data_IF_484891607935
#
_entry.id   IF_484891607935
#
_cell.length_a   1.000
_cell.length_b   1.000
_cell.length_c   1.000
_cell.angle_alpha   90.00
_cell.angle_beta   90.00
_cell.angle_gamma   90.00
#
_symmetry.space_group_name_H-M   'P 1'
#
loop_
_entity.id
_entity.type
_entity.pdbx_description
1 polymer ?
#
# COMPACT_ATOMS: atom_id res chain seq x y z
N UNK A 1 -6.46 -14.93 18.61
CA UNK A 1 -4.87 -15.11 18.73
C UNK A 1 -4.75 -13.71 17.58
N UNK A 2 -3.80 -12.79 18.19
CA UNK A 2 -3.54 -11.75 17.14
C UNK A 2 -2.34 -11.70 16.16
N UNK A 3 -2.96 -12.17 14.71
CA UNK A 3 -1.71 -13.09 13.68
C UNK A 3 -0.98 -11.48 14.09
N UNK A 4 0.10 -12.25 13.79
CA UNK A 4 1.74 -11.51 13.85
C UNK A 4 2.14 -11.31 12.64
N UNK A 5 1.73 -9.71 12.12
CA UNK A 5 2.47 -9.43 11.21
C UNK A 5 3.71 -8.90 10.93
N UNK A 6 4.24 -9.37 9.90
CA UNK A 6 6.04 -8.46 10.03
C UNK A 6 5.54 -6.97 9.35
N UNK A 7 6.22 -5.87 10.02
CA UNK A 7 5.70 -4.61 9.95
C UNK A 7 7.08 -4.08 8.71
N UNK A 8 7.21 -3.19 7.72
CA UNK A 8 7.70 -2.64 6.58
C UNK A 8 7.97 -1.27 6.81
N UNK A 9 8.35 -0.19 6.75
CA UNK A 9 7.90 1.26 6.84
C UNK A 9 8.62 1.91 5.80
N UNK A 10 8.05 2.50 4.65
CA UNK A 10 8.75 2.85 3.13
C UNK A 10 8.68 4.47 3.33
N UNK A 11 9.70 5.16 2.92
CA UNK A 11 9.61 6.45 3.00
C UNK A 11 9.48 7.05 1.28
N UNK A 12 8.06 7.82 1.15
CA UNK A 12 7.67 8.09 0.23
C UNK A 12 6.44 6.95 0.16
N UNK A 13 5.23 7.67 -0.04
CA UNK A 13 3.77 7.25 -0.71
C UNK A 13 3.65 7.61 -1.69
N UNK A 14 4.45 8.15 -2.98
CA UNK A 14 4.03 7.94 -4.22
C UNK A 14 3.60 6.65 -5.24
N UNK A 15 3.74 7.20 -6.30
CA UNK A 15 3.33 6.37 -7.40
C UNK A 15 3.90 4.98 -7.28
N UNK A 16 5.23 4.74 -7.22
CA UNK A 16 6.43 3.81 -6.77
C UNK A 16 6.01 2.86 -5.65
N UNK A 17 6.31 3.71 -4.57
CA UNK A 17 5.53 3.51 -3.16
C UNK A 17 4.67 2.77 -3.04
N UNK A 18 3.42 2.79 -3.92
CA UNK A 18 2.33 2.14 -3.67
C UNK A 18 2.17 1.49 -4.69
N UNK A 19 2.13 1.73 -6.02
CA UNK A 19 2.14 0.14 -7.23
C UNK A 19 3.41 -1.02 -7.34
N UNK A 20 4.34 -0.76 -6.31
CA UNK A 20 4.82 -1.57 -6.71
C UNK A 20 5.58 -2.19 -5.36
N UNK A 21 6.41 -1.39 -4.49
CA UNK A 21 7.14 -1.60 -3.41
C UNK A 21 6.00 -2.48 -2.36
N UNK A 22 5.07 -1.23 -2.04
CA UNK A 22 4.07 -1.45 -0.88
C UNK A 22 3.11 -2.76 -1.67
N UNK A 23 2.72 -2.71 -2.79
CA UNK A 23 2.15 -3.98 -3.35
C UNK A 23 3.00 -5.18 -2.55
N UNK A 24 3.85 -5.49 -3.17
CA UNK A 24 5.11 -6.71 -3.06
C UNK A 24 5.02 -7.14 -1.21
N UNK A 25 4.87 -5.72 -0.48
CA UNK A 25 5.04 -6.12 0.93
C UNK A 25 3.60 -6.23 1.04
N UNK A 26 2.67 -5.73 0.80
CA UNK A 26 1.80 -5.98 1.48
C UNK A 26 1.05 -7.56 0.81
N UNK A 27 1.25 -7.70 -0.33
CA UNK A 27 1.07 -8.77 -0.70
C UNK A 27 1.82 -10.34 -0.04
N UNK A 28 3.29 -9.96 0.14
CA UNK A 28 3.63 -10.96 1.48
C UNK A 28 3.15 -10.84 2.63
N UNK A 29 2.36 -10.43 3.05
CA UNK A 29 1.72 -10.35 4.50
C UNK A 29 2.04 -9.49 5.45
N UNK A 30 2.84 -8.33 4.93
CA UNK A 30 3.51 -7.38 5.98
C UNK A 30 2.46 -6.57 6.02
N UNK A 31 2.26 -5.70 7.49
CA UNK A 31 1.96 -4.37 7.52
C UNK A 31 2.42 -3.35 6.72
N UNK A 32 2.15 -2.59 5.92
CA UNK A 32 3.05 -1.44 4.70
C UNK A 32 2.46 -0.57 6.16
N UNK A 33 3.76 0.56 6.28
CA UNK A 33 3.77 1.89 6.83
C UNK A 33 4.39 2.75 6.20
N UNK A 34 3.43 3.56 5.21
CA UNK A 34 4.16 4.98 4.47
C UNK A 34 4.58 6.05 5.18
N UNK A 35 5.61 6.61 5.13
CA UNK A 35 6.04 8.12 5.47
C UNK A 35 5.89 9.03 4.41
N UNK A 36 5.46 10.22 4.54
CA UNK A 36 5.13 10.92 3.38
C UNK A 36 5.01 12.31 4.26
N UNK A 37 5.42 13.50 3.34
CA UNK A 37 5.06 14.42 3.78
C UNK A 37 3.40 15.32 3.44
N UNK A 38 3.08 14.63 2.01
CA UNK A 38 2.31 14.43 1.91
C UNK A 38 0.42 14.50 2.53
N UNK A 39 0.77 15.38 3.15
CA UNK A 39 -0.78 14.92 4.04
C UNK A 39 -2.02 14.18 3.66
N UNK A 40 -2.42 14.84 2.51
CA UNK A 40 -3.36 14.69 1.71
C UNK A 40 -3.33 12.85 1.46
N UNK A 41 -2.50 12.34 1.10
CA UNK A 41 -2.10 10.77 0.49
C UNK A 41 -2.10 9.83 2.17
N UNK A 42 -1.62 10.54 3.09
CA UNK A 42 -1.55 10.09 4.46
C UNK A 42 -2.67 10.02 4.97
N UNK A 43 -3.46 10.92 5.28
CA UNK A 43 -5.28 11.04 5.46
C UNK A 43 -6.20 9.90 4.47
N UNK A 44 -5.82 9.79 3.66
CA UNK A 44 -6.76 8.90 2.88
C UNK A 44 -6.13 7.49 2.92
N UNK A 45 -4.98 7.16 3.03
CA UNK A 45 -4.25 5.96 3.68
C UNK A 45 -4.56 5.12 4.67
N UNK A 46 -5.05 6.45 6.42
CA UNK A 46 -5.16 6.28 7.62
C UNK A 46 -6.95 5.73 7.29
N UNK A 47 -7.68 6.64 6.64
CA UNK A 47 -8.91 6.07 6.75
C UNK A 47 -9.23 5.17 5.97
N UNK A 48 -8.93 5.17 4.57
CA UNK A 48 -9.38 3.50 4.04
C UNK A 48 -8.30 2.20 4.01
N UNK A 49 -7.14 2.24 5.03
CA UNK A 49 -6.20 1.40 4.85
C UNK A 49 -6.42 0.08 4.26
N UNK A 50 -5.95 0.38 2.63
CA UNK A 50 -6.30 0.11 2.05
C UNK A 50 -6.17 1.16 0.51
N UNK A 51 -5.66 0.44 -0.85
CA UNK A 51 -6.09 1.05 -1.90
C UNK A 51 -6.04 0.02 -3.03
N UNK A 52 -6.38 0.55 -4.32
CA UNK A 52 -6.38 -0.44 -5.22
C UNK A 52 -5.02 -0.24 -6.28
N UNK A 53 -4.62 -0.87 -7.27
CA UNK A 53 -3.25 -1.05 -7.94
C UNK A 53 -4.11 -1.30 -9.46
N UNK A 54 -3.95 -0.69 -10.54
CA UNK A 54 -4.67 -1.40 -11.62
C UNK A 54 -3.34 -1.54 -12.72
N UNK A 55 -3.56 -2.69 -12.81
CA UNK A 55 -2.37 -3.44 -13.63
C UNK A 55 -3.00 -3.11 -15.12
N UNK A 56 -2.53 -2.72 -16.21
CA UNK A 56 -2.71 -2.93 -17.75
C UNK A 56 -1.77 -2.99 -18.64
N UNK A 57 -2.70 -4.30 -18.98
CA UNK A 57 -1.79 -4.41 -20.42
C UNK A 57 -2.59 -4.54 -21.49
N UNK A 58 -2.55 -4.30 -23.02
CA UNK A 58 -3.48 -4.68 -24.36
C UNK A 58 -4.44 -5.13 -24.00
N UNK A 59 -4.52 -6.31 -23.30
CA UNK A 59 -5.96 -6.91 -23.46
C UNK A 59 -6.44 -7.06 -21.95
N UNK A 60 -5.79 -6.66 -20.84
CA UNK A 60 -6.14 -6.81 -20.12
C UNK A 60 -6.11 -5.46 -18.85
N UNK A 61 -6.88 -5.69 -17.85
CA UNK A 61 -6.87 -4.77 -16.62
C UNK A 61 -7.05 -5.76 -15.60
N UNK A 62 -6.11 -5.45 -14.74
CA UNK A 62 -6.03 -6.70 -13.49
C UNK A 62 -6.60 -5.44 -12.15
N UNK A 63 -6.98 -5.67 -11.24
CA UNK A 63 -6.91 -4.74 -10.23
C UNK A 63 -6.56 -5.54 -8.80
N UNK A 64 -5.78 -5.19 -8.52
CA UNK A 64 -5.17 -5.82 -6.97
C UNK A 64 -5.12 -4.64 -6.02
N UNK A 65 -6.22 -5.76 -4.78
CA UNK A 65 -6.45 -4.73 -3.84
C UNK A 65 -5.11 -4.58 -2.58
N UNK A 66 -4.64 -3.59 -2.39
CA UNK A 66 -3.77 -3.34 -1.03
C UNK A 66 -4.64 -2.88 -0.39
N UNK A 67 -4.42 -4.09 1.12
CA UNK A 67 -4.72 -3.94 2.15
C UNK A 67 -4.02 -4.11 3.80
N UNK A 68 -4.18 -4.04 4.76
CA UNK A 68 -3.03 -3.80 5.77
C UNK A 68 -1.83 -2.59 5.57
N UNK A 69 -2.45 -1.25 5.13
CA UNK A 69 -1.36 -0.42 4.97
C UNK A 69 -1.51 0.83 5.79
N UNK A 70 -1.33 1.79 6.64
CA UNK A 70 -1.32 2.95 6.99
C UNK A 70 -0.19 4.06 6.79
N UNK A 71 -0.14 5.24 7.15
CA UNK A 71 0.75 6.35 6.89
C UNK A 71 0.48 6.95 7.81
N UNK A 72 2.03 7.82 8.33
CA UNK A 72 2.67 8.65 9.49
C UNK A 72 3.07 9.91 8.27
#
# INVERSE_FOLDING_TARGET
MSEFHPKIVIFGAGKIGRSFIGQLFSSGGFQVIFVDIFEPIISELNRKKGYKVIVKSDHISEIIEITNVRGY
#
